data_IF_437793465555
#
_entry.id   IF_437793465555
#
_cell.length_a   1.000
_cell.length_b   1.000
_cell.length_c   1.000
_cell.angle_alpha   90.00
_cell.angle_beta   90.00
_cell.angle_gamma   90.00
#
_symmetry.space_group_name_H-M   'P 1'
#
loop_
_entity.id
_entity.type
_entity.pdbx_description
1 polymer ?
#
# COMPACT_ATOMS: atom_id res chain seq x y z
N UNK A 1 -2.23 -18.09 13.70
CA UNK A 1 -1.58 -17.08 14.18
C UNK A 1 0.27 -17.19 14.53
N UNK A 2 0.80 -16.20 14.03
CA UNK A 2 2.26 -16.17 14.56
C UNK A 2 2.26 -15.10 15.66
N UNK A 3 2.92 -15.52 16.57
CA UNK A 3 3.30 -13.96 17.51
C UNK A 3 4.61 -12.96 16.90
N UNK A 4 5.44 -13.56 15.68
CA UNK A 4 5.92 -12.41 15.04
C UNK A 4 5.31 -11.30 14.27
N UNK A 5 5.71 -10.32 14.41
CA UNK A 5 5.07 -9.08 13.51
C UNK A 5 5.47 -9.24 11.91
N UNK A 6 4.68 -9.29 11.14
CA UNK A 6 4.42 -9.54 9.67
C UNK A 6 4.22 -7.74 9.06
N UNK A 7 4.75 -7.57 7.91
CA UNK A 7 4.60 -6.58 7.24
C UNK A 7 4.59 -7.40 6.14
N UNK A 8 3.27 -7.12 5.19
CA UNK A 8 2.86 -7.32 4.03
C UNK A 8 2.99 -6.64 2.93
N UNK A 9 3.12 -6.93 2.02
CA UNK A 9 3.84 -5.78 0.56
C UNK A 9 2.39 -6.24 -0.38
N UNK A 10 1.77 -4.61 -0.46
CA UNK A 10 0.11 -5.03 -1.22
C UNK A 10 0.67 -3.99 -2.88
N UNK A 11 1.50 -3.94 -3.45
CA UNK A 11 1.29 -3.48 -4.52
C UNK A 11 1.37 -1.72 -4.03
N UNK A 12 0.35 -1.72 -5.01
CA UNK A 12 -0.47 -0.50 -5.29
C UNK A 12 -1.64 -0.38 -4.40
N UNK A 13 -1.92 -1.37 -3.46
CA UNK A 13 -2.97 -1.88 -2.97
C UNK A 13 -4.41 -2.25 -3.69
N UNK A 14 -4.13 -2.70 -4.69
CA UNK A 14 -4.91 -2.99 -6.04
C UNK A 14 -5.56 -1.59 -6.76
N UNK A 15 -5.20 -0.54 -6.57
CA UNK A 15 -5.70 0.98 -6.97
C UNK A 15 -6.84 1.22 -6.39
N UNK A 16 -8.10 1.60 -6.57
CA UNK A 16 -8.59 2.87 -6.41
C UNK A 16 -9.40 2.33 -4.88
N UNK A 17 -9.51 3.99 -4.10
CA UNK A 17 -9.58 3.51 -2.56
C UNK A 17 -10.08 2.50 -1.96
N UNK A 18 -11.29 1.89 -2.72
CA UNK A 18 -12.37 0.95 -2.38
C UNK A 18 -11.76 -0.95 -2.06
N UNK A 19 -10.43 -0.70 -3.10
CA UNK A 19 -9.61 -1.69 -2.96
C UNK A 19 -8.62 -1.73 -2.15
N UNK A 20 -8.15 -0.39 -1.79
CA UNK A 20 -7.09 -0.56 -0.67
C UNK A 20 -7.86 -0.31 0.64
N UNK A 21 -9.14 0.28 1.15
CA UNK A 21 -10.28 -0.49 1.98
C UNK A 21 -9.74 -1.68 2.35
N UNK A 22 -10.48 -2.45 1.23
CA UNK A 22 -10.63 -3.86 1.35
C UNK A 22 -9.75 -4.67 1.63
N UNK A 23 -7.88 -4.36 1.16
CA UNK A 23 -7.30 -4.85 1.52
C UNK A 23 -6.41 -4.37 2.91
N UNK A 24 -6.63 -3.27 3.47
CA UNK A 24 -6.12 -3.31 4.69
C UNK A 24 -7.16 -3.81 5.85
N UNK A 25 -8.15 -3.76 5.51
CA UNK A 25 -8.97 -4.58 6.45
C UNK A 25 -9.07 -6.51 6.15
N UNK A 26 -8.70 -6.57 5.31
CA UNK A 26 -8.48 -7.90 4.57
C UNK A 26 -7.99 -8.85 5.78
N UNK A 27 -5.68 -7.71 5.45
CA UNK A 27 -4.47 -7.73 6.31
C UNK A 27 -4.97 -7.67 7.78
N UNK A 28 -5.56 -7.15 8.24
CA UNK A 28 -5.53 -6.78 9.60
C UNK A 28 -6.58 -7.95 9.69
N UNK A 29 -7.44 -8.15 9.53
CA UNK A 29 -8.18 -9.64 10.08
C UNK A 29 -7.43 -11.06 9.92
N UNK A 30 -6.72 -10.73 9.03
CA UNK A 30 -5.57 -12.13 8.69
C UNK A 30 -4.41 -11.94 9.68
N UNK A 31 -4.48 -10.96 10.84
CA UNK A 31 -3.09 -10.83 11.78
C UNK A 31 -1.96 -10.21 11.23
N UNK A 32 -1.60 -9.59 9.97
CA UNK A 32 -0.72 -8.85 9.83
C UNK A 32 -0.28 -7.39 10.30
N UNK A 33 0.51 -7.60 10.94
CA UNK A 33 0.87 -5.89 11.87
C UNK A 33 1.12 -4.78 11.04
N UNK A 34 1.53 -4.71 9.42
CA UNK A 34 1.74 -3.87 8.82
C UNK A 34 0.95 -3.87 7.74
N UNK A 35 0.81 -3.08 6.17
CA UNK A 35 0.94 -3.25 5.14
C UNK A 35 1.59 -2.08 4.38
N UNK A 36 2.23 -2.11 3.41
CA UNK A 36 3.11 -1.33 2.66
C UNK A 36 1.96 -0.98 1.41
N UNK A 37 1.75 0.41 1.01
CA UNK A 37 1.20 0.63 -0.28
C UNK A 37 2.54 1.43 -1.36
N UNK A 38 2.04 0.70 -2.41
CA UNK A 38 3.23 1.73 -3.09
C UNK A 38 2.52 2.94 -3.97
N UNK A 39 3.00 3.63 -4.91
CA UNK A 39 2.95 4.77 -6.08
C UNK A 39 2.63 4.53 -7.23
N UNK A 40 3.53 3.48 -7.57
CA UNK A 40 3.31 2.99 -8.91
C UNK A 40 2.43 2.95 -10.10
N UNK A 41 2.26 3.53 -10.90
CA UNK A 41 1.14 3.76 -12.08
C UNK A 41 0.89 2.29 -12.48
N UNK A 42 0.16 1.83 -12.83
CA UNK A 42 -0.11 0.43 -14.15
C UNK A 42 -0.03 0.67 -14.96
N UNK A 43 0.78 -0.78 -16.08
CA UNK A 43 1.19 -1.82 -15.02
C UNK A 43 2.19 -1.63 -14.08
N UNK A 44 2.18 -2.44 -12.70
CA UNK A 44 2.69 -1.95 -12.07
C UNK A 44 3.84 -2.89 -12.45
N UNK A 45 5.26 -2.71 -12.00
CA UNK A 45 6.36 -3.30 -12.18
C UNK A 45 7.84 -3.85 -10.84
N UNK A 46 8.36 -4.57 -10.80
CA UNK A 46 9.67 -4.53 -9.74
C UNK A 46 10.58 -3.17 -9.62
N UNK A 47 10.37 -3.21 -8.43
CA UNK A 47 11.01 -1.63 -8.05
C UNK A 47 12.25 -1.57 -8.33
N UNK A 48 12.72 -2.93 -9.00
CA UNK A 48 14.45 -2.91 -9.53
C UNK A 48 14.48 -2.86 -10.99
N UNK A 49 13.21 -2.33 -11.63
CA UNK A 49 12.99 -2.82 -13.45
C UNK A 49 13.11 -1.10 -13.46
N UNK A 50 13.47 -1.15 -15.29
CA UNK A 50 13.05 -0.08 -15.81
C UNK A 50 11.78 0.39 -16.38
N UNK A 51 11.91 1.24 -16.68
CA UNK A 51 9.95 2.02 -16.82
C UNK A 51 9.31 1.76 -16.33
N UNK A 52 9.50 2.43 -15.09
CA UNK A 52 8.39 2.35 -13.93
C UNK A 52 8.40 3.84 -14.54
N UNK A 53 6.51 3.85 -13.76
CA UNK A 53 6.30 5.84 -13.73
C UNK A 53 5.94 5.22 -12.58
N UNK A 54 5.25 6.56 -11.86
CA UNK A 54 4.27 6.73 -10.42
C UNK A 54 3.32 7.30 -10.93
N UNK A 55 1.80 7.87 -10.13
CA UNK A 55 0.61 8.53 -9.96
C UNK A 55 0.91 10.04 -9.67
N UNK A 56 0.08 10.53 -9.92
CA UNK A 56 0.61 12.39 -9.97
C UNK A 56 0.32 11.85 -8.09
N UNK A 57 1.26 12.82 -7.05
CA UNK A 57 1.35 13.10 -5.83
C UNK A 57 -0.27 12.78 -5.21
N UNK A 58 -1.43 13.64 -6.11
CA UNK A 58 -2.52 13.33 -5.30
C UNK A 58 -3.19 12.36 -5.29
N UNK A 59 -2.68 11.73 -6.53
CA UNK A 59 -3.75 9.77 -6.79
C UNK A 59 -2.66 9.12 -5.46
N UNK A 60 -1.38 8.94 -5.15
CA UNK A 60 -0.72 8.81 -4.53
C UNK A 60 -1.04 8.96 -2.93
N UNK A 61 -1.06 10.31 -2.80
CA UNK A 61 -1.96 10.98 -1.25
C UNK A 61 -2.95 9.82 -1.40
N UNK A 62 -3.84 10.00 -2.21
CA UNK A 62 -5.62 9.78 -1.41
C UNK A 62 -5.29 8.28 -1.17
N UNK A 63 -4.74 7.49 -1.96
CA UNK A 63 -3.93 6.38 -1.87
C UNK A 63 -3.95 6.01 0.14
N UNK A 64 -2.51 6.14 0.14
CA UNK A 64 -2.31 6.19 1.61
C UNK A 64 -3.40 7.03 2.75
N UNK A 65 -3.97 7.79 2.14
CA UNK A 65 -5.20 8.04 2.99
C UNK A 65 -6.62 7.62 3.19
N UNK A 66 -6.87 6.65 2.13
CA UNK A 66 -8.01 5.79 2.00
C UNK A 66 -7.34 4.56 3.18
N UNK A 67 -6.21 4.02 3.09
CA UNK A 67 -5.55 3.36 4.07
C UNK A 67 -5.56 3.39 5.65
N UNK A 68 -5.36 4.79 5.41
CA UNK A 68 -5.29 5.57 7.11
C UNK A 68 -6.78 5.16 8.07
N UNK A 69 -7.21 6.38 6.87
CA UNK A 69 -8.79 6.56 6.70
C UNK A 69 -9.43 5.09 7.39
N UNK A 70 -9.19 3.88 6.53
CA UNK A 70 -9.47 2.38 7.31
C UNK A 70 -8.57 2.06 8.34
N UNK A 71 -7.80 2.42 8.81
CA UNK A 71 -6.96 2.04 9.83
C UNK A 71 -7.29 2.99 11.15
N UNK A 72 -7.84 3.92 10.95
CA UNK A 72 -8.83 5.16 12.05
C UNK A 72 -10.11 4.88 12.20
N UNK A 73 -10.91 3.57 11.37
CA UNK A 73 -12.19 2.96 11.36
C UNK A 73 -11.89 1.88 13.01
N UNK A 74 -10.83 1.56 13.57
CA UNK A 74 -10.95 1.09 14.29
C UNK A 74 -10.01 -0.39 14.17
N UNK A 75 -8.87 -0.27 13.90
CA UNK A 75 -7.83 -1.40 12.98
C UNK A 75 -6.76 -0.75 13.42
N UNK A 76 -5.78 -2.11 14.47
CA UNK A 76 -4.67 -1.53 14.85
C UNK A 76 -3.91 -2.37 13.11
N UNK A 77 -2.75 -1.73 12.71
CA UNK A 77 -2.21 -2.16 11.89
C UNK A 77 -1.53 -0.76 11.12
N UNK A 78 -0.19 -1.01 11.28
CA UNK A 78 1.32 0.07 10.61
C UNK A 78 0.76 0.40 9.15
N UNK A 79 1.03 1.27 8.47
CA UNK A 79 0.79 1.81 7.22
C UNK A 79 2.20 2.13 6.82
N UNK A 80 2.66 1.63 6.00
CA UNK A 80 4.09 1.79 5.05
C UNK A 80 3.14 2.92 3.67
N UNK A 81 3.52 3.83 3.54
CA UNK A 81 3.92 4.48 2.37
C UNK A 81 5.14 4.49 1.66
N UNK A 82 5.36 3.02 0.45
CA UNK A 82 6.46 3.57 -0.04
C UNK A 82 6.17 4.57 -1.46
N UNK A 83 7.24 5.14 -2.16
CA UNK A 83 7.40 5.55 -3.04
C UNK A 83 8.63 4.71 -3.90
N UNK A 84 8.04 4.76 -5.28
CA UNK A 84 9.03 4.25 -6.28
C UNK A 84 9.25 5.78 -7.31
N UNK A 85 9.22 7.05 -6.43
CA UNK A 85 10.05 8.22 -7.67
C UNK A 85 11.41 7.79 -8.12
N UNK A 86 12.35 7.87 -7.37
CA UNK A 86 13.60 6.98 -7.48
C UNK A 86 13.43 6.39 -8.86
N UNK A 87 13.54 6.58 -9.71
CA UNK A 87 13.65 5.97 -10.70
C UNK A 87 14.82 5.64 -11.78
N UNK A 88 15.62 4.57 -11.49
CA UNK A 88 16.91 4.43 -11.89
C UNK A 88 16.56 4.31 -13.56
N UNK A 89 16.52 5.52 -14.47
CA UNK A 89 16.52 5.41 -15.86
C UNK A 89 16.74 6.73 -16.47
#
# INVERSE_FOLDING_TARGET
MTSIPIIADRDTGYRGPINIKRTIKSFTLAGAAGVMIEDQSWPKRCGHTKGKSVVPREEAFARIQAACDTRDNGLDIFILARTDSLILG
#
